data_IF_213385135927
#
_entry.id   IF_213385135927
#
_cell.length_a   1.000
_cell.length_b   1.000
_cell.length_c   1.000
_cell.angle_alpha   90.00
_cell.angle_beta   90.00
_cell.angle_gamma   90.00
#
_symmetry.space_group_name_H-M   'P 1'
#
loop_
_entity.id
_entity.type
_entity.pdbx_description
1 polymer ?
#
# COMPACT_ATOMS: atom_id res chain seq x y z
N UNK A 1 -10.66 -14.53 1.98
CA UNK A 1 -10.33 -13.92 3.21
C UNK A 1 -10.84 -12.61 3.56
N UNK A 2 -11.46 -12.09 4.74
CA UNK A 2 -11.99 -10.76 4.49
C UNK A 2 -10.90 -9.53 4.54
N UNK A 3 -10.99 -8.82 3.39
CA UNK A 3 -10.05 -7.52 3.09
C UNK A 3 -10.85 -6.52 4.00
N UNK A 4 -9.98 -6.40 5.34
CA UNK A 4 -10.42 -5.30 6.71
C UNK A 4 -10.11 -3.57 5.39
N UNK A 5 -10.26 -3.02 5.08
CA UNK A 5 -10.32 -1.45 4.31
C UNK A 5 -10.28 -0.70 5.68
N UNK A 6 -9.53 0.20 5.84
CA UNK A 6 -9.79 1.03 7.05
C UNK A 6 -10.09 2.61 5.55
N UNK A 7 -10.66 3.21 6.49
CA UNK A 7 -10.76 4.83 5.93
C UNK A 7 -9.92 5.66 6.91
N UNK A 8 -9.54 6.74 6.35
CA UNK A 8 -8.47 7.60 7.20
C UNK A 8 -8.67 8.89 6.81
N UNK A 9 -8.75 10.28 6.98
CA UNK A 9 -9.01 11.34 6.55
C UNK A 9 -7.09 11.60 6.32
N UNK A 10 -7.02 12.75 5.51
CA UNK A 10 -5.69 12.86 5.66
C UNK A 10 -5.27 14.50 6.06
N UNK A 11 -6.34 14.84 6.42
CA UNK A 11 -6.47 15.63 7.20
C UNK A 11 -6.30 15.41 8.85
N UNK A 12 -5.04 15.84 9.61
CA UNK A 12 -5.20 15.85 10.69
C UNK A 12 -5.42 16.49 11.71
N UNK A 13 -6.32 16.58 12.93
CA UNK A 13 -6.73 17.34 13.52
C UNK A 13 -6.35 17.44 14.64
N UNK A 14 -5.99 16.57 15.38
CA UNK A 14 -5.44 15.91 16.72
C UNK A 14 -3.93 15.84 16.63
N UNK A 15 -3.46 15.95 18.03
CA UNK A 15 -1.84 15.64 18.05
C UNK A 15 -1.94 13.94 18.35
N UNK A 16 -2.86 13.15 18.52
CA UNK A 16 -3.04 11.85 18.41
C UNK A 16 -2.95 11.10 16.58
N UNK A 17 -3.68 11.64 16.02
CA UNK A 17 -3.63 11.81 14.55
C UNK A 17 -2.38 12.27 14.00
N UNK A 18 -1.76 13.17 14.35
CA UNK A 18 -0.45 14.07 14.21
C UNK A 18 0.73 12.89 14.44
N UNK A 19 0.46 12.26 15.54
CA UNK A 19 1.17 10.88 16.04
C UNK A 19 1.59 10.15 15.53
N UNK A 20 0.19 9.45 14.74
CA UNK A 20 0.09 8.17 14.26
C UNK A 20 0.02 8.36 12.14
N UNK A 21 1.36 9.36 11.96
CA UNK A 21 1.58 9.49 10.36
C UNK A 21 1.95 8.83 9.74
N UNK A 22 2.15 7.15 10.27
CA UNK A 22 2.79 6.56 9.27
C UNK A 22 1.89 5.22 9.46
N UNK A 23 1.07 4.82 8.81
CA UNK A 23 -0.09 3.96 8.54
C UNK A 23 0.89 2.28 7.72
N UNK A 24 0.18 1.14 8.18
CA UNK A 24 0.46 -0.23 7.83
C UNK A 24 -0.87 -0.16 7.02
N UNK A 25 -0.49 -0.62 5.29
CA UNK A 25 -0.95 -0.64 4.09
C UNK A 25 -0.64 -2.11 3.68
N UNK A 26 -1.37 -3.08 3.90
CA UNK A 26 -0.98 -4.21 3.77
C UNK A 26 -1.51 -4.68 2.11
N UNK A 27 -0.42 -4.65 0.75
CA UNK A 27 -1.08 -4.59 -0.27
C UNK A 27 -0.93 -3.68 -1.20
N UNK A 28 -1.98 -2.36 -0.32
CA UNK A 28 -2.35 -1.61 -1.66
C UNK A 28 -2.96 -0.39 -0.02
N UNK A 29 -2.69 1.01 -1.40
CA UNK A 29 -2.92 1.95 -0.51
C UNK A 29 -4.17 2.72 -1.73
N UNK A 30 -5.21 3.33 -1.35
CA UNK A 30 -6.12 4.40 -2.32
C UNK A 30 -6.37 5.56 -1.56
N UNK A 31 -6.04 6.62 -2.47
CA UNK A 31 -6.39 8.12 -1.86
C UNK A 31 -7.52 8.78 -2.91
N UNK A 32 -8.53 9.05 -2.24
CA UNK A 32 -9.85 9.34 -3.41
C UNK A 32 -10.57 10.40 -2.28
N UNK A 33 -10.85 11.20 -3.56
CA UNK A 33 -12.28 12.08 -2.76
C UNK A 33 -13.72 11.58 -3.60
N UNK A 34 -14.68 12.62 -3.99
CA UNK A 34 -15.74 12.12 -4.34
C UNK A 34 -16.09 11.61 -6.04
N UNK A 35 -14.73 12.26 -6.49
CA UNK A 35 -15.09 12.26 -8.23
C UNK A 35 -13.67 11.77 -8.64
N UNK A 36 -12.43 11.75 -8.50
CA UNK A 36 -11.04 10.75 -8.32
C UNK A 36 -11.04 9.95 -7.11
N UNK A 37 -10.10 8.94 -8.03
CA UNK A 37 -9.03 7.61 -7.03
C UNK A 37 -7.72 7.82 -7.70
N UNK A 38 -6.69 7.67 -7.06
CA UNK A 38 -5.45 6.75 -7.38
C UNK A 38 -4.89 5.95 -6.14
N UNK A 39 -4.57 4.36 -6.60
CA UNK A 39 -4.34 3.55 -6.18
C UNK A 39 -2.84 3.21 -6.11
N UNK A 40 -2.32 3.14 -5.00
CA UNK A 40 -0.59 2.47 -4.97
C UNK A 40 -0.44 1.14 -4.66
N UNK A 41 -0.74 -0.10 -5.66
CA UNK A 41 -0.39 -1.40 -5.09
C UNK A 41 0.68 -1.35 -4.79
N UNK A 42 1.48 -2.00 -3.57
CA UNK A 42 2.75 -2.98 -3.15
C UNK A 42 3.32 -4.14 -2.86
N UNK A 43 4.80 -4.42 -3.35
CA UNK A 43 4.71 -6.04 -2.93
C UNK A 43 5.20 -6.75 -1.63
N UNK A 44 6.09 -5.53 -1.13
CA UNK A 44 6.83 -5.94 -0.19
C UNK A 44 6.92 -4.50 0.87
N UNK A 45 6.26 -3.95 0.69
CA UNK A 45 6.48 -2.51 1.57
C UNK A 45 4.79 -1.96 1.93
N UNK A 46 5.14 -1.95 3.59
CA UNK A 46 3.65 -2.06 4.65
C UNK A 46 3.41 -0.86 4.64
N UNK A 47 4.81 0.28 5.04
CA UNK A 47 4.24 1.51 5.79
C UNK A 47 4.28 2.39 4.76
N UNK A 48 3.36 3.21 4.98
CA UNK A 48 2.77 4.63 3.92
C UNK A 48 2.44 5.81 4.96
N UNK A 49 2.67 6.63 4.34
CA UNK A 49 2.28 7.93 4.74
C UNK A 49 1.51 8.95 3.90
N UNK A 50 0.33 9.72 4.55
CA UNK A 50 0.07 10.37 3.43
C UNK A 50 -0.31 11.63 4.31
N UNK A 51 -0.32 12.92 3.55
CA UNK A 51 -0.59 14.11 4.15
C UNK A 51 -0.69 15.58 3.04
N UNK A 52 -1.54 16.65 3.33
CA UNK A 52 -1.60 17.71 2.43
C UNK A 52 -0.27 18.08 2.03
N UNK A 53 -0.49 18.28 1.02
CA UNK A 53 0.87 19.39 0.23
C UNK A 53 0.18 21.06 0.40
N UNK A 54 0.69 21.76 0.12
CA UNK A 54 0.46 23.38 0.61
C UNK A 54 1.48 24.08 0.05
N UNK A 55 0.94 24.96 -0.89
CA UNK A 55 1.44 25.82 -1.50
C UNK A 55 2.10 26.95 -1.00
N UNK A 56 3.10 27.73 -1.41
CA UNK A 56 3.31 29.27 -0.49
C UNK A 56 2.47 29.53 -0.04
N UNK A 57 1.24 29.72 -0.46
CA UNK A 57 0.12 30.96 0.24
C UNK A 57 -0.40 30.15 1.34
N UNK A 58 -0.42 28.67 1.91
CA UNK A 58 -0.91 27.96 2.80
C UNK A 58 -1.88 27.09 1.98
N UNK A 59 -2.36 27.34 1.08
CA UNK A 59 -3.18 26.21 0.40
C UNK A 59 -3.18 25.07 -0.08
N UNK A 60 -4.34 24.66 -0.18
CA UNK A 60 -4.12 23.10 -0.22
C UNK A 60 -3.84 23.10 -1.74
N UNK A 61 -2.53 22.12 -2.68
CA UNK A 61 -2.14 22.50 -3.50
C UNK A 61 -1.75 20.57 -3.98
N UNK A 62 -2.33 20.03 -2.78
CA UNK A 62 -2.36 18.34 -3.48
C UNK A 62 -2.52 17.64 -2.45
N UNK A 63 -2.08 16.11 -2.83
CA UNK A 63 -1.99 14.71 -1.42
C UNK A 63 -0.45 14.44 -2.11
N UNK A 64 0.23 14.06 -0.67
CA UNK A 64 1.88 13.60 -1.22
C UNK A 64 1.30 12.47 -0.18
N UNK A 65 1.68 11.07 -0.88
CA UNK A 65 1.69 9.68 -0.47
C UNK A 65 3.57 9.36 -0.60
N UNK A 66 3.98 8.91 -0.06
CA UNK A 66 4.94 8.36 0.42
C UNK A 66 5.34 6.89 1.26
N UNK A 67 6.02 5.74 0.69
CA UNK A 67 5.84 4.49 1.46
C UNK A 67 7.48 4.25 1.59
N UNK A 68 7.29 4.11 3.05
CA UNK A 68 8.34 3.62 3.99
C UNK A 68 9.15 2.53 3.05
N UNK A 69 10.28 2.58 2.82
CA UNK A 69 11.04 1.42 1.83
C UNK A 69 11.85 0.54 3.20
N UNK A 70 12.69 0.92 3.79
CA UNK A 70 13.69 0.17 4.69
C UNK A 70 13.31 1.07 6.00
N UNK A 71 13.80 1.09 7.04
CA UNK A 71 14.25 1.57 8.66
C UNK A 71 15.24 1.47 8.95
N UNK A 72 16.05 0.37 8.54
CA UNK A 72 17.64 -0.08 8.89
C UNK A 72 17.80 0.47 10.31
N UNK A 73 17.43 -0.02 11.20
CA UNK A 73 17.90 0.58 12.75
C UNK A 73 19.40 0.06 13.17
N UNK A 74 19.88 0.61 14.02
CA UNK A 74 21.58 0.10 14.01
C UNK A 74 21.28 -0.29 15.69
N UNK A 75 20.64 -0.62 16.24
CA UNK A 75 20.00 -1.66 17.36
C UNK A 75 18.86 -2.03 17.34
N UNK A 76 18.76 -3.62 17.61
CA UNK A 76 20.24 -4.17 18.35
C UNK A 76 21.11 -4.67 17.29
N UNK A 77 21.37 -4.98 15.97
CA UNK A 77 22.02 -5.36 15.23
C UNK A 77 22.24 -4.04 13.87
N UNK A 78 23.79 -3.31 14.29
CA UNK A 78 23.77 -2.69 13.12
C UNK A 78 24.17 -2.41 11.94
N UNK A 79 23.97 -4.03 11.63
CA UNK A 79 24.10 -4.48 10.06
C UNK A 79 22.48 -4.58 9.63
N UNK A 80 21.74 -4.36 10.60
CA UNK A 80 20.17 -4.30 9.90
C UNK A 80 19.43 -3.65 8.61
N UNK A 81 19.40 -4.20 7.50
CA UNK A 81 19.02 -4.05 6.35
C UNK A 81 19.89 -3.56 5.29
N UNK A 82 21.48 -3.84 5.70
CA UNK A 82 22.15 -3.72 4.77
C UNK A 82 22.31 -4.32 3.52
N UNK A 83 22.53 -4.08 2.44
CA UNK A 83 21.89 -5.05 0.98
C UNK A 83 21.74 -4.51 0.52
N UNK A 84 21.24 -5.25 -0.70
CA UNK A 84 20.11 -5.37 -1.88
C UNK A 84 19.13 -5.26 -2.03
N UNK A 85 18.27 -3.99 -1.97
CA UNK A 85 16.58 -4.54 -2.07
C UNK A 85 15.79 -4.04 -3.04
N UNK A 86 14.59 -4.88 -3.70
CA UNK A 86 14.05 -4.46 -4.66
C UNK A 86 12.92 -4.18 -4.19
N UNK A 87 12.30 -2.99 -4.60
CA UNK A 87 10.67 -2.84 -4.72
C UNK A 87 10.04 -2.74 -5.49
N UNK A 88 8.90 -3.65 -5.57
CA UNK A 88 7.89 -3.11 -6.82
C UNK A 88 6.10 -2.40 -6.13
N UNK A 89 5.65 -1.56 -7.11
CA UNK A 89 4.75 -1.00 -7.16
C UNK A 89 4.03 -0.54 -8.52
N UNK A 90 2.92 -0.42 -8.65
CA UNK A 90 1.75 -0.25 -9.61
C UNK A 90 0.67 1.00 -9.17
N UNK A 91 1.12 2.01 -10.09
CA UNK A 91 0.14 3.21 -9.55
C UNK A 91 -1.15 3.31 -10.66
N UNK A 92 -1.89 3.08 -10.38
CA UNK A 92 -3.23 3.24 -11.37
C UNK A 92 -4.17 4.18 -10.70
N UNK A 93 -4.93 4.79 -11.60
CA UNK A 93 -6.28 5.42 -11.50
C UNK A 93 -7.29 4.42 -11.57
N UNK A 94 -8.03 4.74 -9.85
CA UNK A 94 -9.29 3.84 -9.52
C UNK A 94 -10.13 4.10 -9.49
N UNK A 95 -11.45 4.37 -9.50
CA UNK A 95 -12.91 4.59 -9.67
C UNK A 95 -13.21 4.25 -8.08
N UNK A 96 -12.33 2.75 -8.41
CA UNK A 96 -13.30 2.02 -7.13
C UNK A 96 -11.72 0.74 -6.78
N UNK A 97 -12.14 0.37 -5.71
CA UNK A 97 -11.05 -0.09 -5.10
C UNK A 97 -10.76 -2.42 -5.92
N UNK A 98 -11.78 -3.02 -6.48
CA UNK A 98 -11.67 -3.70 -7.29
C UNK A 98 -10.45 -3.98 -8.28
N UNK A 99 -10.25 -2.82 -9.05
CA UNK A 99 -8.93 -2.72 -9.97
C UNK A 99 -7.74 -2.86 -9.15
N UNK A 100 -7.80 -1.92 -7.99
CA UNK A 100 -6.74 -2.07 -7.30
C UNK A 100 -6.25 -3.49 -6.31
N UNK A 101 -7.32 -4.13 -5.86
CA UNK A 101 -6.99 -5.46 -5.77
C UNK A 101 -6.38 -6.29 -6.50
N UNK A 102 -6.95 -6.57 -7.69
CA UNK A 102 -6.32 -7.32 -8.91
C UNK A 102 -5.19 -6.84 -9.66
N UNK A 103 -4.48 -5.67 -9.53
CA UNK A 103 -3.12 -5.52 -9.36
C UNK A 103 -2.73 -5.57 -8.31
N UNK A 104 -2.96 -5.61 -7.04
CA UNK A 104 -2.17 -6.24 -5.68
C UNK A 104 -2.21 -7.49 -6.09
N UNK A 105 -3.08 -8.32 -6.61
CA UNK A 105 -3.01 -9.93 -6.62
C UNK A 105 -1.31 -10.07 -7.42
N UNK A 106 -1.20 -9.40 -8.57
CA UNK A 106 -0.40 -9.55 -9.79
C UNK A 106 0.58 -9.33 -9.22
N UNK A 107 0.72 -8.06 -8.24
CA UNK A 107 2.21 -8.08 -7.65
C UNK A 107 2.44 -9.21 -6.57
N UNK A 108 1.89 -9.80 -5.69
CA UNK A 108 1.88 -10.84 -4.81
C UNK A 108 1.37 -11.80 -4.82
N UNK A 109 1.15 -12.52 -5.79
CA UNK A 109 1.34 -13.75 -6.34
C UNK A 109 1.68 -14.04 -7.73
N UNK A 110 2.92 -13.62 -7.73
CA UNK A 110 3.72 -14.21 -9.11
C UNK A 110 2.79 -15.23 -9.72
N UNK A 111 2.74 -15.78 -10.86
CA UNK A 111 2.89 -16.20 -12.16
C UNK A 111 3.51 -17.65 -11.72
N UNK A 112 3.06 -19.06 -11.54
CA UNK A 112 3.90 -20.26 -11.37
C UNK A 112 3.68 -20.76 -12.55
N UNK A 113 4.81 -20.41 -13.66
CA UNK A 113 5.17 -21.54 -14.76
C UNK A 113 5.38 -22.45 -14.67
N UNK A 114 4.89 -23.18 -15.25
CA UNK A 114 5.08 -24.35 -15.23
C UNK A 114 4.25 -25.30 -14.06
N UNK A 115 3.13 -24.74 -13.76
CA UNK A 115 2.41 -26.12 -12.96
C UNK A 115 1.61 -26.90 -13.37
N UNK A 116 2.10 -28.57 -13.15
CA UNK A 116 1.40 -29.55 -14.30
C UNK A 116 -0.39 -29.50 -14.17
N UNK A 117 -0.73 -29.66 -15.37
CA UNK A 117 -2.05 -29.53 -15.08
C UNK A 117 -3.13 -30.42 -14.38
N UNK A 118 -3.40 -29.75 -13.02
CA UNK A 118 -4.29 -30.06 -11.81
C UNK A 118 -5.51 -30.84 -12.64
N UNK A 119 -5.65 -31.44 -13.24
CA UNK A 119 -6.93 -32.13 -13.61
C UNK A 119 -7.84 -32.66 -12.86
N UNK A 120 -7.01 -32.78 -11.53
CA UNK A 120 -8.44 -32.99 -10.84
C UNK A 120 -9.09 -31.76 -9.81
N UNK A 121 -10.80 -31.98 -10.15
CA UNK A 121 -11.51 -30.49 -9.85
C UNK A 121 -11.45 -30.58 -8.33
N UNK A 122 -10.82 -29.86 -7.21
CA UNK A 122 -11.07 -30.08 -5.85
C UNK A 122 -12.88 -29.57 -5.76
N UNK A 123 -13.28 -30.53 -4.85
CA UNK A 123 -14.27 -30.86 -4.64
C UNK A 123 -14.72 -30.66 -2.85
N UNK A 124 -15.01 -29.26 -2.48
CA UNK A 124 -15.20 -29.08 -1.31
C UNK A 124 -16.32 -29.83 -0.58
N UNK A 125 -16.35 -30.55 0.13
CA UNK A 125 -17.28 -31.15 0.67
C UNK A 125 -17.85 -30.31 1.75
N UNK A 126 -19.19 -30.47 1.78
CA UNK A 126 -20.26 -29.57 2.81
C UNK A 126 -19.93 -29.70 4.14
#
# INVERSE_FOLDING_TARGET
MPVCLIERPIVKNTEGEEAMFESCSHRFVRIHDSSYGIGVANGSTYGSDVSSLRDRDDALAGTMVRMSLVAAPTAPDPRTDIGHHEFDWTVLPCASVAPLVAAAGEINAPTIENMPDIAAPITLEP
#
